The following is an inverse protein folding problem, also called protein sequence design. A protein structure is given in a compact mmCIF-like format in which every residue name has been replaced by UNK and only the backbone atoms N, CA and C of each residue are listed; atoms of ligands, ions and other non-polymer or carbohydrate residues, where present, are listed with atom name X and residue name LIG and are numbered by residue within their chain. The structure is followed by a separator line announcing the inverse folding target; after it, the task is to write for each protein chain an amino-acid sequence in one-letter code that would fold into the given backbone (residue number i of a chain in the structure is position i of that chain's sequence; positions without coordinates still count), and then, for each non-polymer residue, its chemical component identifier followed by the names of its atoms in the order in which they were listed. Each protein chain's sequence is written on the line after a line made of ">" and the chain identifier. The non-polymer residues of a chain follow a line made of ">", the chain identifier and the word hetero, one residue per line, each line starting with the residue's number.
data_IF_629671413380
#
_entry.id   IF_629671413380
#
_cell.length_a   1.000
_cell.length_b   1.000
_cell.length_c   1.000
_cell.angle_alpha   90.00
_cell.angle_beta   90.00
_cell.angle_gamma   90.00
#
_symmetry.space_group_name_H-M   'P 1'
#
loop_
_entity.id
_entity.type
_entity.pdbx_description
1 polymer ?
#
# COMPACT_ATOMS: atom_id res chain seq x y z
N UNK A 1 1.04 -0.16 11.86
CA UNK A 1 0.99 -1.15 10.59
C UNK A 1 -0.10 -0.70 10.22
N UNK A 2 -0.18 -0.84 8.82
CA UNK A 2 -0.99 -0.44 7.57
C UNK A 2 -1.78 -1.49 7.14
N UNK A 3 -2.72 -1.86 6.40
CA UNK A 3 -2.95 -3.04 6.22
C UNK A 3 -4.03 -2.69 4.75
N UNK A 4 -3.67 -3.76 3.93
CA UNK A 4 -4.64 -2.91 2.37
C UNK A 4 -4.91 -4.19 2.03
N UNK A 5 -5.89 -4.23 1.21
CA UNK A 5 -6.91 -5.63 0.66
C UNK A 5 -6.86 -5.27 -0.62
N UNK A 6 -6.73 -6.73 -1.12
CA UNK A 6 -6.92 -6.43 -2.89
C UNK A 6 -8.32 -7.50 -3.40
N UNK A 7 -8.53 -6.36 -3.82
CA UNK A 7 -9.92 -6.89 -4.68
C UNK A 7 -10.00 -6.76 -6.04
N UNK A 8 -10.55 -8.04 -6.48
CA UNK A 8 -10.81 -7.75 -8.20
C UNK A 8 -11.95 -7.21 -8.39
N UNK A 9 -11.95 -6.48 -9.59
CA UNK A 9 -13.60 -6.12 -10.39
C UNK A 9 -13.64 -7.08 -11.35
N UNK A 10 -15.42 -7.09 -11.73
CA UNK A 10 -16.14 -8.15 -12.84
C UNK A 10 -14.79 -8.09 -13.91
N UNK A 11 -14.20 -7.19 -14.10
CA UNK A 11 -13.26 -6.79 -15.06
C UNK A 11 -12.06 -7.39 -15.29
N UNK A 12 -11.56 -8.21 -14.26
CA UNK A 12 -10.27 -8.64 -14.13
C UNK A 12 -9.48 -7.67 -13.34
N UNK A 13 -9.49 -6.37 -13.47
CA UNK A 13 -8.92 -5.20 -13.00
C UNK A 13 -8.78 -5.46 -11.41
N UNK A 14 -7.65 -5.69 -10.73
CA UNK A 14 -6.96 -5.60 -9.43
C UNK A 14 -7.03 -4.00 -8.98
N UNK A 15 -7.82 -4.37 -7.14
CA UNK A 15 -8.11 -2.72 -7.06
C UNK A 15 -7.47 -3.09 -5.17
N UNK A 16 -7.30 -2.09 -5.22
CA UNK A 16 -6.46 -1.73 -3.76
C UNK A 16 -7.26 -0.87 -2.87
N UNK A 17 -7.63 -1.83 -1.28
CA UNK A 17 -8.39 -1.00 -0.64
C UNK A 17 -7.65 -0.92 0.76
N UNK A 18 -7.46 0.03 1.01
CA UNK A 18 -7.11 0.75 2.40
C UNK A 18 -7.87 0.50 3.30
N UNK A 19 -7.53 -0.31 4.41
CA UNK A 19 -8.62 -0.85 5.74
C UNK A 19 -7.96 0.18 7.06
N UNK A 20 -8.40 0.52 8.08
CA UNK A 20 -8.60 1.17 8.49
C UNK A 20 -8.14 0.14 10.35
N UNK A 21 -8.20 -0.69 10.38
CA UNK A 21 -8.01 -1.54 11.02
C UNK A 21 -6.63 -2.17 11.22
N UNK A 22 -5.49 -1.57 12.09
CA UNK A 22 -4.18 -2.49 13.10
C UNK A 22 -3.91 -4.31 13.08
N UNK A 23 -5.17 -4.73 12.98
CA UNK A 23 -5.27 -5.68 13.35
C UNK A 23 -5.31 -6.91 12.01
N UNK A 24 -4.81 -7.80 12.05
CA UNK A 24 -5.01 -8.72 10.57
C UNK A 24 -6.19 -9.30 10.73
N UNK A 25 -6.94 -9.82 11.84
CA UNK A 25 -8.05 -10.82 11.77
C UNK A 25 -9.51 -9.36 11.29
N UNK A 26 -9.13 -8.42 12.16
CA UNK A 26 -10.38 -7.37 11.97
C UNK A 26 -9.74 -6.72 10.68
N UNK A 27 -8.86 -6.71 10.15
CA UNK A 27 -8.44 -5.94 8.81
C UNK A 27 -9.25 -6.79 7.78
N UNK A 28 -9.60 -8.06 7.90
CA UNK A 28 -9.84 -8.81 7.02
C UNK A 28 -11.45 -9.35 6.63
N UNK A 29 -12.03 -8.73 8.05
CA UNK A 29 -13.43 -9.14 8.39
C UNK A 29 -13.58 -7.36 7.58
N UNK A 30 -13.45 -6.72 7.94
CA UNK A 30 -13.64 -5.03 6.95
C UNK A 30 -13.24 -5.30 5.65
N UNK A 31 -12.14 -5.95 5.32
CA UNK A 31 -11.90 -5.79 3.73
C UNK A 31 -13.18 -6.72 3.35
N UNK A 32 -13.52 -7.84 3.58
CA UNK A 32 -14.59 -8.70 2.78
C UNK A 32 -15.83 -7.56 3.13
N UNK A 33 -16.49 -7.00 4.46
CA UNK A 33 -16.85 -5.69 3.95
C UNK A 33 -17.22 -4.98 3.13
N UNK A 34 -15.91 -4.57 3.09
CA UNK A 34 -15.89 -3.20 1.59
C UNK A 34 -16.40 -3.72 0.51
N UNK A 35 -15.24 -5.42 0.22
CA UNK A 35 -15.69 -5.33 -1.08
C UNK A 35 -17.25 -6.23 -1.11
N UNK A 36 -17.31 -6.61 -0.62
CA UNK A 36 -18.93 -6.97 -0.72
C UNK A 36 -19.99 -5.59 -1.01
N UNK A 37 -19.71 -4.39 -0.37
CA UNK A 37 -20.25 -2.91 -0.64
C UNK A 37 -20.27 -2.92 -1.94
N UNK A 38 -19.16 -2.96 -2.47
CA UNK A 38 -18.52 -2.22 -3.54
C UNK A 38 -18.72 -3.64 -4.68
N UNK A 39 -19.19 -4.37 -4.16
CA UNK A 39 -19.31 -5.51 -4.98
C UNK A 39 -18.00 -6.51 -5.64
N UNK A 40 -17.19 -6.44 -5.45
CA UNK A 40 -15.69 -6.90 -5.82
C UNK A 40 -15.60 -8.34 -5.29
N UNK A 41 -14.72 -8.93 -5.92
CA UNK A 41 -13.95 -10.19 -5.58
C UNK A 41 -12.81 -10.08 -4.17
N UNK A 42 -13.01 -10.28 -3.20
CA UNK A 42 -12.21 -10.45 -2.20
C UNK A 42 -10.68 -11.53 -2.34
N UNK A 43 -9.68 -11.04 -2.50
CA UNK A 43 -8.72 -11.57 -2.58
C UNK A 43 -7.88 -11.93 -1.29
N UNK A 44 -7.09 -11.11 -0.83
CA UNK A 44 -6.81 -11.15 0.21
C UNK A 44 -6.04 -10.19 0.95
N UNK A 45 -5.86 -9.88 2.17
CA UNK A 45 -5.20 -8.99 2.91
C UNK A 45 -3.66 -9.08 3.37
N UNK A 46 -2.98 -7.99 2.78
CA UNK A 46 -1.59 -8.06 3.28
C UNK A 46 -1.10 -6.65 3.47
N UNK A 47 0.03 -6.90 4.48
CA UNK A 47 0.66 -5.61 5.68
C UNK A 47 2.03 -5.66 4.90
N UNK A 48 2.19 -4.02 4.51
CA UNK A 48 3.18 -3.36 3.93
C UNK A 48 3.89 -3.13 4.95
N UNK A 49 4.84 -3.79 5.34
CA UNK A 49 6.29 -2.86 5.77
C UNK A 49 6.78 -1.76 5.46
N UNK A 50 7.35 -0.73 6.27
CA UNK A 50 7.87 0.11 5.88
C UNK A 50 7.20 1.38 4.83
N UNK A 51 6.17 1.52 4.86
CA UNK A 51 5.29 2.47 4.09
C UNK A 51 5.29 3.74 4.65
N UNK A 52 5.93 4.29 4.87
CA UNK A 52 6.53 5.49 5.46
C UNK A 52 6.53 6.61 4.52
N UNK A 53 5.85 7.61 4.63
CA UNK A 53 5.65 8.48 3.38
C UNK A 53 7.22 9.73 3.46
N UNK A 54 8.46 8.38 3.49
CA UNK A 54 9.41 9.31 3.76
C UNK A 54 9.93 10.13 2.28
N UNK A 55 10.03 11.16 2.10
CA UNK A 55 11.15 11.77 0.78
C UNK A 55 11.73 10.36 0.50
N UNK A 56 11.95 10.04 -0.95
CA UNK A 56 13.10 9.19 -1.72
C UNK A 56 14.24 9.68 -1.25
N UNK A 57 15.28 8.80 -1.39
CA UNK A 57 16.51 9.19 -1.49
C UNK A 57 16.76 10.14 -2.50
N UNK A 58 16.06 10.27 -3.73
CA UNK A 58 16.27 11.17 -4.64
C UNK A 58 15.85 12.32 -4.62
N UNK A 59 14.74 12.50 -3.90
CA UNK A 59 13.80 13.71 -3.16
C UNK A 59 14.36 13.95 -2.24
N UNK A 60 15.07 13.82 -1.56
CA UNK A 60 15.83 14.13 -0.31
C UNK A 60 17.53 14.98 -0.79
N UNK A 61 18.02 14.50 -2.28
CA UNK A 61 18.66 14.86 -2.31
C UNK A 61 18.51 15.97 -3.32
N UNK A 62 17.44 15.91 -4.11
CA UNK A 62 17.12 17.27 -4.93
C UNK A 62 16.86 18.49 -3.74
N UNK A 63 16.07 17.94 -2.79
CA UNK A 63 15.95 19.18 -2.35
C UNK A 63 16.94 19.82 -1.07
N UNK A 64 18.10 18.98 -0.56
CA UNK A 64 19.64 19.23 -0.10
C UNK A 64 20.13 20.32 -0.62
N UNK A 65 20.30 20.30 -1.87
CA UNK A 65 21.17 20.75 -2.70
C UNK A 65 22.83 19.87 -2.87
N UNK A 66 22.56 18.75 -2.46
CA UNK A 66 23.94 18.18 -1.83
C UNK A 66 24.50 17.46 -3.37
N UNK A 67 25.54 17.37 -3.87
CA UNK A 67 26.08 17.05 -5.35
C UNK A 67 25.95 15.49 -5.04
N UNK A 68 25.34 14.70 -6.38
CA UNK A 68 25.61 13.36 -6.41
C UNK A 68 26.73 12.93 -6.06
N UNK A 69 26.95 11.83 -5.09
CA UNK A 69 28.28 10.89 -4.74
C UNK A 69 29.04 10.81 -6.38
N UNK A 70 29.80 10.85 -6.94
CA UNK A 70 30.41 10.56 -7.79
C UNK A 70 31.21 9.07 -7.76
N UNK A 71 30.81 8.24 -8.69
CA UNK A 71 31.40 6.67 -8.03
C UNK A 71 32.72 6.63 -8.23
N UNK A 72 33.76 6.22 -6.84
CA UNK A 72 35.12 6.01 -7.25
C UNK A 72 35.20 5.10 -8.27
N UNK A 73 36.12 5.89 -8.96
CA UNK A 73 36.71 4.76 -10.02
C UNK A 73 37.76 4.17 -9.19
#
# INVERSE_FOLDING_TARGET
>A
MKFYALANTKENATTVLELQSNIRHRAKIEAKEIAHERGLEYVDVYHVRGSHKGASTMQKRFSSGDPTPRSKR
#
